data_IF_822317268463
#
_entry.id   IF_822317268463
#
_cell.length_a   1.000
_cell.length_b   1.000
_cell.length_c   1.000
_cell.angle_alpha   90.00
_cell.angle_beta   90.00
_cell.angle_gamma   90.00
#
_symmetry.space_group_name_H-M   'P 1'
#
loop_
_entity.id
_entity.type
_entity.pdbx_description
1 polymer ?
#
# COMPACT_ATOMS: atom_id res chain seq x y z
N UNK A 1 -51.50 -25.93 -25.66
CA UNK A 1 -50.11 -25.86 -24.85
C UNK A 1 -49.77 -24.61 -23.47
N UNK A 2 -48.98 -25.19 -22.16
CA UNK A 2 -49.13 -24.01 -21.19
C UNK A 2 -48.12 -23.42 -20.94
N UNK A 3 -48.32 -21.84 -21.37
CA UNK A 3 -47.23 -21.03 -21.00
C UNK A 3 -46.88 -20.53 -20.08
N UNK A 4 -45.98 -21.15 -19.23
CA UNK A 4 -45.57 -20.73 -18.04
C UNK A 4 -44.73 -19.68 -17.65
N UNK A 5 -45.10 -17.80 -18.02
CA UNK A 5 -44.25 -16.73 -17.57
C UNK A 5 -44.34 -16.22 -16.09
N UNK A 6 -44.15 -16.78 -15.17
CA UNK A 6 -43.91 -15.62 -13.89
C UNK A 6 -43.95 -14.46 -13.92
N UNK A 7 -44.66 -13.74 -13.67
CA UNK A 7 -44.37 -12.22 -13.35
C UNK A 7 -43.99 -11.84 -11.56
N UNK A 8 -42.94 -11.59 -11.70
CA UNK A 8 -42.36 -10.36 -10.44
C UNK A 8 -41.98 -9.24 -10.25
N UNK A 9 -42.75 -8.40 -10.12
CA UNK A 9 -43.12 -7.25 -9.49
C UNK A 9 -41.64 -6.66 -9.27
N UNK A 10 -41.45 -5.18 -9.95
CA UNK A 10 -40.37 -4.34 -9.84
C UNK A 10 -40.78 -3.79 -8.45
N UNK A 11 -40.24 -3.89 -7.21
CA UNK A 11 -40.44 -2.52 -6.58
C UNK A 11 -39.47 -1.57 -6.37
N UNK A 12 -39.86 -0.45 -6.73
CA UNK A 12 -38.60 0.70 -6.55
C UNK A 12 -38.52 0.58 -4.58
N UNK A 13 -37.08 0.72 -4.50
CA UNK A 13 -37.25 1.02 -2.83
C UNK A 13 -36.47 2.65 -3.31
N UNK A 14 -37.59 3.68 -2.85
CA UNK A 14 -36.90 4.64 -2.78
C UNK A 14 -35.93 5.01 -1.77
N UNK A 15 -35.05 5.85 -1.59
CA UNK A 15 -33.39 6.43 -0.52
C UNK A 15 -34.29 6.48 0.45
N UNK A 16 -33.70 5.46 1.56
CA UNK A 16 -33.52 6.21 2.61
C UNK A 16 -32.02 6.53 3.11
N UNK A 17 -31.46 7.55 2.78
CA UNK A 17 -30.92 8.83 3.77
C UNK A 17 -30.99 8.77 5.30
N UNK A 18 -30.17 7.46 5.37
CA UNK A 18 -29.74 7.75 6.59
C UNK A 18 -27.95 8.23 6.99
N UNK A 19 -28.54 9.67 7.49
CA UNK A 19 -27.20 10.17 8.05
C UNK A 19 -26.72 9.30 9.68
N UNK A 20 -26.04 8.40 9.00
CA UNK A 20 -25.14 7.85 10.41
C UNK A 20 -23.89 8.55 10.68
N UNK A 21 -24.08 9.63 11.74
CA UNK A 21 -22.92 10.13 11.93
C UNK A 21 -22.19 8.55 12.59
N UNK A 22 -20.73 9.01 12.25
CA UNK A 22 -19.99 7.43 12.36
C UNK A 22 -19.29 8.18 13.69
N UNK A 23 -19.67 7.71 14.80
CA UNK A 23 -19.20 7.91 15.77
C UNK A 23 -17.97 7.21 15.69
N UNK A 24 -16.86 8.15 15.96
CA UNK A 24 -15.64 7.73 15.47
C UNK A 24 -15.12 6.36 16.82
N UNK A 25 -15.01 5.20 16.74
CA UNK A 25 -14.70 4.37 17.31
C UNK A 25 -13.58 4.24 17.74
N UNK A 26 -12.83 5.46 18.60
CA UNK A 26 -11.43 5.78 19.44
C UNK A 26 -10.83 4.04 19.84
N UNK A 27 -10.14 3.57 18.79
CA UNK A 27 -10.02 2.05 19.09
C UNK A 27 -8.13 2.46 19.78
N UNK A 28 -7.99 1.73 20.25
CA UNK A 28 -6.96 0.86 21.45
C UNK A 28 -5.91 0.12 20.41
N UNK A 29 -4.90 0.90 20.19
CA UNK A 29 -3.53 -0.29 19.61
C UNK A 29 -3.13 -0.75 21.31
N UNK A 30 -2.58 -2.01 20.86
CA UNK A 30 -2.39 -3.34 21.41
C UNK A 30 -0.92 -3.71 21.20
N UNK A 31 -0.25 -3.17 21.82
CA UNK A 31 1.20 -3.63 22.39
C UNK A 31 1.65 -4.91 22.57
N UNK A 32 2.06 -5.41 22.08
CA UNK A 32 2.54 -7.35 22.48
C UNK A 32 3.81 -7.13 22.05
N UNK A 33 4.83 -8.21 22.78
CA UNK A 33 6.35 -8.43 22.60
C UNK A 33 6.10 -9.74 22.34
N UNK A 34 5.05 -10.23 22.10
CA UNK A 34 5.40 -11.89 21.31
C UNK A 34 5.11 -11.51 19.98
N UNK A 35 5.29 -12.00 19.15
CA UNK A 35 5.22 -11.93 17.62
C UNK A 35 3.97 -13.34 17.34
N UNK A 36 4.17 -14.48 18.07
CA UNK A 36 2.70 -15.17 18.40
C UNK A 36 1.26 -15.03 18.71
N UNK A 37 1.54 -13.92 19.73
CA UNK A 37 0.58 -13.35 20.72
C UNK A 37 -0.01 -12.42 19.59
N UNK A 38 0.76 -11.42 19.27
CA UNK A 38 0.75 -10.52 18.26
C UNK A 38 -0.46 -10.84 17.20
N UNK A 39 0.26 -11.94 16.51
CA UNK A 39 -0.40 -12.19 15.13
C UNK A 39 -1.81 -13.15 15.78
N UNK A 40 -2.00 -14.13 16.98
CA UNK A 40 -3.54 -14.46 17.15
C UNK A 40 -4.27 -13.58 17.49
N UNK A 41 -3.57 -12.26 18.38
CA UNK A 41 -4.59 -11.28 18.54
C UNK A 41 -5.20 -10.59 17.44
N UNK A 42 -4.24 -10.42 16.18
CA UNK A 42 -4.60 -9.59 15.29
C UNK A 42 -5.46 -10.42 14.65
N UNK A 43 -5.43 -11.81 14.22
CA UNK A 43 -6.09 -12.64 13.34
C UNK A 43 -7.75 -12.77 14.36
N UNK A 44 -7.70 -12.65 15.85
CA UNK A 44 -9.17 -12.97 15.96
C UNK A 44 -9.59 -11.12 15.99
N UNK A 45 -8.98 -10.40 16.05
CA UNK A 45 -9.74 -8.85 16.09
C UNK A 45 -9.52 -8.21 14.15
N UNK A 46 -9.18 -8.91 13.53
CA UNK A 46 -9.15 -8.86 12.10
C UNK A 46 -8.67 -7.60 11.93
N UNK A 47 -7.20 -7.03 12.16
CA UNK A 47 -6.13 -5.86 12.85
C UNK A 47 -5.24 -6.09 11.42
N UNK A 48 -4.41 -5.18 11.51
CA UNK A 48 -3.38 -4.81 10.64
C UNK A 48 -2.46 -5.22 12.07
N UNK A 49 -1.61 -5.89 11.74
CA UNK A 49 -0.05 -5.59 12.67
C UNK A 49 0.82 -5.59 12.10
N UNK A 50 1.54 -4.19 12.71
CA UNK A 50 2.92 -3.20 12.65
C UNK A 50 3.70 -4.09 13.43
N UNK A 51 4.76 -4.83 12.96
CA UNK A 51 5.72 -5.69 13.49
C UNK A 51 6.90 -4.59 13.37
N UNK A 52 8.12 -4.13 14.10
CA UNK A 52 8.95 -3.41 13.98
C UNK A 52 10.04 -4.01 15.11
N UNK A 53 11.61 -4.34 13.94
CA UNK A 53 12.43 -4.55 14.67
C UNK A 53 12.79 -3.88 14.75
N UNK A 54 13.82 -4.20 16.09
CA UNK A 54 14.72 -2.93 16.39
C UNK A 54 16.31 -3.35 16.37
N UNK A 55 16.95 -2.92 16.20
CA UNK A 55 18.42 -3.22 15.82
C UNK A 55 18.68 -3.90 16.90
N UNK A 56 20.08 -4.49 16.45
CA UNK A 56 20.73 -5.49 17.57
C UNK A 56 21.47 -4.27 18.68
N UNK A 57 21.53 -4.76 19.98
CA UNK A 57 22.06 -4.14 21.08
C UNK A 57 21.40 -2.58 21.38
N UNK A 58 20.24 -2.08 20.79
CA UNK A 58 19.33 -1.23 20.91
C UNK A 58 18.21 -1.31 21.76
N UNK A 59 18.09 -0.92 23.28
CA UNK A 59 17.20 -1.45 23.81
C UNK A 59 15.86 -0.13 23.54
N UNK A 60 14.86 -0.21 24.00
CA UNK A 60 13.29 0.06 23.73
C UNK A 60 13.32 1.46 23.79
N UNK A 61 14.43 2.29 24.62
CA UNK A 61 14.36 3.62 25.57
C UNK A 61 15.20 4.47 24.31
N UNK A 62 16.17 3.83 23.92
CA UNK A 62 17.32 4.20 22.80
C UNK A 62 16.86 4.11 21.48
N UNK A 63 15.53 3.45 21.08
CA UNK A 63 15.23 3.15 19.97
C UNK A 63 14.49 4.12 19.03
N UNK A 64 14.60 5.36 18.33
CA UNK A 64 13.79 5.98 17.57
C UNK A 64 12.70 5.91 17.43
N UNK A 65 12.66 4.47 16.54
CA UNK A 65 11.25 4.27 16.06
C UNK A 65 10.35 3.73 16.86
N UNK A 66 11.04 2.64 18.08
CA UNK A 66 10.46 2.34 18.62
C UNK A 66 9.52 3.92 19.99
N UNK A 67 10.40 5.04 20.25
CA UNK A 67 9.87 5.98 20.56
C UNK A 67 9.11 6.68 20.21
N UNK A 68 8.94 6.98 18.74
CA UNK A 68 8.38 7.55 17.77
C UNK A 68 6.37 6.59 17.65
N UNK A 69 6.60 5.28 17.78
CA UNK A 69 5.45 4.67 17.95
C UNK A 69 5.12 5.03 19.31
N UNK A 70 5.76 5.35 20.30
CA UNK A 70 4.81 5.16 21.23
C UNK A 70 4.16 7.16 21.39
N UNK A 71 4.80 7.91 20.61
CA UNK A 71 4.08 9.32 20.74
C UNK A 71 2.99 9.06 20.56
N UNK A 72 2.07 10.16 21.39
CA UNK A 72 0.50 10.28 21.56
C UNK A 72 -0.10 10.69 19.87
N UNK A 73 0.98 11.81 19.33
CA UNK A 73 0.43 11.84 18.19
C UNK A 73 0.43 10.97 17.12
N UNK A 74 1.34 10.22 16.81
CA UNK A 74 1.41 9.14 15.95
C UNK A 74 0.32 7.88 16.68
N UNK A 75 0.47 7.72 17.80
CA UNK A 75 -0.88 6.79 18.23
C UNK A 75 -2.25 6.94 17.91
N UNK A 76 -2.33 8.39 17.62
CA UNK A 76 -3.60 9.22 17.32
C UNK A 76 -4.29 8.86 16.20
N UNK A 77 -3.30 8.81 15.20
CA UNK A 77 -3.22 8.75 13.41
C UNK A 77 -3.31 7.41 13.44
N UNK A 78 -3.08 6.03 14.08
CA UNK A 78 -3.30 5.11 13.71
C UNK A 78 -4.63 4.44 14.45
N UNK A 79 -5.14 4.72 15.60
CA UNK A 79 -6.32 4.73 16.55
C UNK A 79 -7.35 5.65 15.35
N UNK A 80 -7.44 6.39 14.93
CA UNK A 80 -8.16 6.94 14.14
C UNK A 80 -8.46 6.34 12.55
N UNK A 81 -7.78 5.25 12.39
CA UNK A 81 -8.12 4.61 11.14
C UNK A 81 -8.68 3.47 11.07
N UNK A 82 -9.72 3.37 9.57
CA UNK A 82 -10.68 2.66 9.86
C UNK A 82 -10.60 1.10 10.42
N UNK A 83 -8.92 0.87 9.93
CA UNK A 83 -8.91 -0.77 10.23
C UNK A 83 -8.31 -0.60 11.71
N UNK A 84 -8.66 -1.69 12.70
CA UNK A 84 -7.59 -1.97 14.16
C UNK A 84 -6.12 -2.00 13.80
N UNK A 85 -5.53 -1.89 14.83
CA UNK A 85 -4.03 -1.98 15.05
C UNK A 85 -3.93 -2.77 15.99
N UNK A 86 -2.79 -4.11 15.73
CA UNK A 86 -2.13 -4.56 16.87
C UNK A 86 -0.35 -4.33 16.65
N UNK A 87 0.58 -3.73 17.43
CA UNK A 87 1.51 -3.38 17.11
C UNK A 87 2.80 -4.46 18.19
N UNK A 88 3.68 -5.09 17.52
CA UNK A 88 4.86 -5.78 17.87
C UNK A 88 6.41 -5.51 17.77
N UNK A 89 6.70 -5.33 19.23
CA UNK A 89 8.22 -4.88 18.74
C UNK A 89 8.97 -6.04 19.24
N UNK A 90 10.21 -6.06 18.41
CA UNK A 90 10.81 -7.23 18.57
C UNK A 90 12.13 -7.02 18.30
N UNK A 91 13.51 -7.41 19.34
CA UNK A 91 14.92 -7.23 19.30
C UNK A 91 14.94 -8.64 17.78
N UNK A 92 16.40 -7.66 17.54
CA UNK A 92 17.01 -8.03 16.06
C UNK A 92 17.81 -9.17 16.55
N UNK A 93 17.12 -10.66 16.37
CA UNK A 93 17.83 -11.57 17.61
C UNK A 93 17.55 -13.21 16.25
N UNK A 94 18.25 -14.38 16.60
CA UNK A 94 18.00 -15.54 15.90
C UNK A 94 16.01 -16.12 15.79
N UNK A 95 15.46 -15.70 17.07
CA UNK A 95 14.18 -15.97 17.20
C UNK A 95 13.74 -15.21 16.54
N UNK A 96 13.66 -13.87 16.48
CA UNK A 96 12.59 -12.99 15.48
C UNK A 96 13.52 -12.93 13.72
N UNK A 97 14.90 -13.37 13.65
CA UNK A 97 14.79 -13.91 12.24
C UNK A 97 14.00 -14.58 11.91
N UNK A 98 13.91 -16.06 12.60
CA UNK A 98 13.11 -17.48 12.47
C UNK A 98 11.51 -17.41 12.33
N UNK A 99 10.95 -16.07 12.79
CA UNK A 99 9.57 -15.97 13.31
C UNK A 99 8.81 -15.49 11.94
N UNK A 100 9.93 -14.53 11.08
CA UNK A 100 9.34 -13.64 9.97
C UNK A 100 10.06 -14.25 8.92
N UNK A 101 9.26 -14.60 7.63
CA UNK A 101 8.84 -15.21 6.37
C UNK A 101 10.57 -14.51 5.58
N UNK A 102 11.06 -15.55 5.34
CA UNK A 102 12.38 -15.31 4.54
C UNK A 102 12.20 -14.47 3.53
N UNK A 103 11.22 -14.20 2.52
CA UNK A 103 10.83 -13.60 1.83
C UNK A 103 10.98 -11.90 2.30
N UNK A 104 10.31 -11.66 3.47
CA UNK A 104 9.85 -10.23 4.42
C UNK A 104 11.31 -10.02 4.40
N UNK A 105 12.33 -10.72 4.78
CA UNK A 105 13.76 -10.51 5.21
C UNK A 105 14.24 -9.77 4.40
N UNK A 106 14.15 -10.36 2.83
CA UNK A 106 14.78 -9.46 1.66
C UNK A 106 14.07 -8.18 1.84
N UNK A 107 13.12 -8.32 1.86
CA UNK A 107 12.31 -6.83 1.57
C UNK A 107 12.68 -5.72 2.33
N UNK A 108 13.15 -6.22 3.81
CA UNK A 108 13.76 -5.21 4.61
C UNK A 108 15.11 -4.93 5.16
N UNK A 109 15.52 -5.94 3.25
CA UNK A 109 17.38 -5.69 3.65
C UNK A 109 17.86 -6.12 4.71
N UNK A 110 17.37 -7.54 4.99
CA UNK A 110 17.95 -8.46 5.88
C UNK A 110 18.32 -8.01 7.49
N UNK A 111 17.90 -6.93 7.89
CA UNK A 111 17.88 -6.44 8.65
C UNK A 111 16.77 -5.67 9.88
N UNK A 112 17.22 -4.70 10.47
CA UNK A 112 16.24 -3.93 11.38
C UNK A 112 14.84 -3.16 10.52
N UNK A 113 14.09 -3.07 10.81
CA UNK A 113 12.43 -2.85 9.58
C UNK A 113 11.44 -2.95 10.35
N UNK A 114 10.19 -2.31 10.06
CA UNK A 114 9.12 -2.32 9.71
C UNK A 114 7.94 -2.88 9.10
N UNK A 115 7.35 -4.04 9.32
CA UNK A 115 6.73 -4.92 8.24
C UNK A 115 4.82 -4.63 8.91
N UNK A 116 4.11 -4.28 7.88
CA UNK A 116 2.98 -4.60 8.44
C UNK A 116 2.25 -5.80 7.99
N UNK A 117 1.52 -6.86 8.26
CA UNK A 117 1.23 -7.67 7.84
C UNK A 117 -0.72 -7.38 7.84
N UNK A 118 -1.84 -7.74 7.09
CA UNK A 118 -3.14 -7.64 7.21
C UNK A 118 -3.64 -9.06 7.10
N UNK A 119 -4.54 -8.62 8.70
CA UNK A 119 -5.18 -9.85 9.23
C UNK A 119 -6.66 -9.05 9.14
N UNK A 120 -7.15 -7.94 8.02
CA UNK A 120 -8.00 -7.46 8.28
C UNK A 120 -9.28 -7.82 7.18
N UNK A 121 -8.29 -7.60 5.92
CA UNK A 121 -9.05 -8.12 4.62
C UNK A 121 -8.81 -9.10 3.57
N UNK A 122 -9.46 -9.78 3.33
CA UNK A 122 -9.34 -11.03 2.38
C UNK A 122 -9.71 -10.25 0.98
N UNK A 123 -8.48 -10.36 0.19
CA UNK A 123 -7.30 -11.86 0.47
C UNK A 123 -6.37 -11.44 0.76
N UNK A 124 -6.13 -10.52 1.26
CA UNK A 124 -4.47 -10.17 2.06
C UNK A 124 -4.15 -10.65 3.61
N UNK A 125 -5.36 -11.31 3.76
CA UNK A 125 -5.21 -11.70 4.87
C UNK A 125 -3.78 -12.94 5.20
N UNK A 126 -3.12 -12.38 6.33
CA UNK A 126 -1.91 -13.18 6.59
C UNK A 126 -0.87 -12.64 5.56
N UNK A 127 -1.04 -11.56 4.68
CA UNK A 127 0.16 -11.35 3.86
C UNK A 127 0.91 -10.12 4.49
N UNK A 128 2.12 -9.89 4.04
CA UNK A 128 2.96 -8.66 4.19
C UNK A 128 2.73 -7.45 3.21
N UNK A 129 1.58 -6.54 3.56
CA UNK A 129 1.06 -5.36 2.43
C UNK A 129 1.80 -4.11 2.85
N UNK A 130 3.21 -3.73 3.70
CA UNK A 130 4.22 -2.87 3.94
C UNK A 130 5.37 -3.29 4.51
N UNK A 131 6.41 -2.66 4.08
CA UNK A 131 7.88 -2.48 4.46
C UNK A 131 8.49 -1.40 4.50
N UNK A 132 9.08 -1.26 5.51
CA UNK A 132 10.51 -0.19 5.82
C UNK A 132 11.59 -0.43 6.39
N UNK A 133 12.48 -0.86 5.52
CA UNK A 133 13.47 -0.92 5.86
C UNK A 133 14.67 0.07 6.52
N UNK A 134 14.68 -0.01 7.49
CA UNK A 134 16.14 1.21 8.31
C UNK A 134 17.31 1.40 7.90
N UNK A 135 17.27 0.54 7.31
CA UNK A 135 18.80 0.60 6.27
C UNK A 135 18.52 1.24 5.14
N UNK A 136 19.14 2.40 4.72
CA UNK A 136 19.37 3.73 3.53
C UNK A 136 20.06 2.47 2.16
N UNK A 137 18.94 3.03 1.63
CA UNK A 137 19.32 1.98 -0.38
C UNK A 137 19.69 3.62 -0.86
N UNK A 138 19.95 2.99 -2.51
CA UNK A 138 20.37 4.17 -3.37
C UNK A 138 19.16 4.93 -3.20
N UNK A 139 17.87 4.81 -3.25
CA UNK A 139 17.28 6.04 -3.51
C UNK A 139 16.04 6.07 -2.22
N UNK A 140 16.01 4.73 -1.66
CA UNK A 140 14.65 4.93 -0.44
C UNK A 140 15.83 5.37 0.50
N UNK A 141 15.36 6.35 1.44
CA UNK A 141 16.33 7.08 2.66
C UNK A 141 15.69 6.48 3.36
N UNK A 142 15.26 5.90 5.02
CA UNK A 142 14.01 5.48 6.27
C UNK A 142 14.06 7.54 6.38
N UNK A 143 12.98 7.48 7.10
CA UNK A 143 12.15 8.95 7.39
C UNK A 143 11.43 8.05 8.59
N UNK A 144 11.74 8.60 9.35
CA UNK A 144 10.67 8.66 10.70
C UNK A 144 9.24 8.97 10.10
N UNK A 145 8.65 9.82 9.89
CA UNK A 145 7.46 10.15 9.07
C UNK A 145 6.99 9.77 8.48
N UNK A 146 7.75 8.05 7.65
CA UNK A 146 6.90 7.29 7.14
C UNK A 146 6.29 6.07 7.88
N UNK A 147 6.33 6.30 9.31
CA UNK A 147 5.54 5.12 10.16
C UNK A 147 4.15 5.85 10.04
N UNK A 148 3.77 7.50 10.18
CA UNK A 148 2.40 7.95 10.20
C UNK A 148 1.70 7.62 8.88
N UNK A 149 2.28 7.48 7.36
CA UNK A 149 1.53 6.88 6.44
C UNK A 149 1.15 5.76 5.96
N UNK A 150 1.58 4.80 7.13
CA UNK A 150 1.20 3.21 7.15
C UNK A 150 0.16 2.88 7.29
N UNK A 151 -0.46 3.77 8.36
CA UNK A 151 -2.18 4.04 8.79
C UNK A 151 -3.34 4.70 7.82
N UNK A 152 -2.92 5.51 6.80
CA UNK A 152 -2.99 6.12 5.77
C UNK A 152 -3.13 5.31 4.33
N UNK A 153 -2.20 4.57 4.10
CA UNK A 153 -2.13 3.87 3.29
C UNK A 153 -3.66 2.86 2.90
N UNK A 154 -3.83 2.67 1.35
CA UNK A 154 -5.54 1.99 1.58
C UNK A 154 -5.12 0.73 1.10
N UNK A 155 -5.86 -0.41 1.89
CA UNK A 155 -5.85 -1.50 1.34
C UNK A 155 -5.30 -2.01 0.28
N UNK A 156 -4.32 -2.87 0.07
CA UNK A 156 -3.42 -3.03 -1.36
C UNK A 156 -2.84 -4.04 -0.82
N UNK A 157 -2.07 -4.61 -2.20
CA UNK A 157 -0.84 -5.77 -2.00
C UNK A 157 0.19 -4.73 -1.44
N UNK A 158 1.14 -5.87 -1.46
CA UNK A 158 2.81 -4.66 -1.27
C UNK A 158 3.17 -3.78 -2.17
N UNK A 159 3.49 -3.97 -3.13
CA UNK A 159 3.66 -3.39 -4.39
C UNK A 159 2.89 -2.12 -4.82
N UNK A 160 1.38 -2.01 -4.20
CA UNK A 160 0.75 -1.15 -4.39
C UNK A 160 0.81 -0.18 -3.45
N UNK A 161 0.83 -0.85 -2.35
CA UNK A 161 0.93 -0.14 -1.07
C UNK A 161 2.61 0.97 -1.20
N UNK A 162 3.60 -0.04 -1.71
CA UNK A 162 4.95 0.60 -1.74
C UNK A 162 4.81 1.63 -2.72
N UNK A 163 4.17 1.41 -3.73
CA UNK A 163 3.84 2.94 -5.06
C UNK A 163 3.19 3.68 -4.26
N UNK A 164 2.05 3.85 -3.41
CA UNK A 164 1.85 4.54 -2.75
C UNK A 164 1.87 5.46 -1.65
N UNK A 165 3.25 4.66 -1.16
CA UNK A 165 3.66 5.08 -0.31
C UNK A 165 5.02 6.26 -1.07
N UNK A 166 5.76 5.85 -2.08
CA UNK A 166 6.68 6.62 -2.40
C UNK A 166 6.01 8.05 -3.14
N UNK A 167 4.75 7.45 -3.37
CA UNK A 167 4.16 9.17 -4.25
C UNK A 167 4.06 10.16 -3.05
N UNK A 168 3.39 9.28 -1.97
CA UNK A 168 3.09 10.32 -0.45
C UNK A 168 3.99 11.12 -0.38
N UNK A 169 4.97 10.20 0.33
CA UNK A 169 6.41 10.60 0.82
C UNK A 169 7.27 11.54 -0.18
N UNK A 170 6.95 11.76 -1.06
CA UNK A 170 7.87 12.59 -2.06
C UNK A 170 7.44 14.45 -1.50
N UNK A 171 8.83 14.68 -2.00
CA UNK A 171 8.84 16.23 -1.18
C UNK A 171 7.98 17.06 -1.91
N UNK A 172 7.37 16.92 -3.03
CA UNK A 172 6.50 17.91 -3.64
C UNK A 172 5.16 17.84 -3.66
N UNK A 173 5.24 16.73 -2.46
CA UNK A 173 3.38 16.77 -2.24
C UNK A 173 2.68 16.22 -3.41
N UNK A 174 2.79 15.51 -4.29
CA UNK A 174 1.85 15.40 -5.21
C UNK A 174 0.48 14.72 -4.92
N UNK A 175 -0.58 15.51 -5.62
CA UNK A 175 -1.75 14.93 -5.24
C UNK A 175 -2.75 14.40 -6.30
N UNK A 176 -2.24 13.35 -6.71
CA UNK A 176 -2.91 12.07 -7.33
C UNK A 176 -3.22 10.62 -6.66
N UNK A 177 -2.99 10.87 -5.06
CA UNK A 177 -3.25 9.90 -4.46
C UNK A 177 -4.39 11.05 -3.05
N UNK A 178 -4.66 11.85 -3.35
CA UNK A 178 -5.63 12.38 -2.51
C UNK A 178 -7.49 11.94 -2.87
N UNK A 179 -7.33 11.81 -3.98
CA UNK A 179 -8.78 10.74 -4.24
C UNK A 179 -9.46 9.13 -4.03
N UNK A 180 -10.11 8.59 -4.36
CA UNK A 180 -9.92 6.98 -3.72
C UNK A 180 -9.55 5.72 -3.84
N UNK A 181 -8.61 5.46 -3.24
CA UNK A 181 -8.09 4.50 -4.22
C UNK A 181 -9.10 3.51 -4.21
N UNK A 182 -9.06 3.16 -5.95
CA UNK A 182 -10.42 2.06 -6.19
C UNK A 182 -9.37 0.72 -6.89
N UNK A 183 -10.45 -0.10 -6.18
CA UNK A 183 -9.93 -1.42 -6.89
C UNK A 183 -9.80 -1.95 -8.37
N UNK A 184 -10.25 -1.47 -9.22
CA UNK A 184 -10.32 -1.92 -10.84
C UNK A 184 -9.24 -1.34 -10.93
N UNK A 185 -9.18 0.13 -10.67
CA UNK A 185 -7.59 1.00 -11.42
C UNK A 185 -6.49 0.32 -10.94
N UNK A 186 -6.33 -0.09 -9.49
CA UNK A 186 -5.48 -1.15 -8.95
C UNK A 186 -5.33 -2.47 -9.57
N UNK A 187 -5.75 -2.95 -9.81
CA UNK A 187 -6.03 -4.36 -10.93
C UNK A 187 -5.55 -3.85 -12.12
N UNK A 188 -6.14 -3.02 -12.66
CA UNK A 188 -6.09 -2.92 -14.35
C UNK A 188 -4.17 -2.18 -14.13
N UNK A 189 -4.10 -1.57 -12.95
CA UNK A 189 -2.37 -1.09 -13.17
C UNK A 189 -1.48 -2.85 -12.42
N UNK A 190 -1.97 -3.22 -12.18
CA UNK A 190 -1.55 -4.50 -11.72
C UNK A 190 -1.23 -5.14 -12.99
N UNK A 191 -2.05 -5.42 -13.70
CA UNK A 191 -1.94 -6.04 -14.59
C UNK A 191 -1.02 -5.74 -15.83
N UNK A 192 -1.39 -3.99 -16.20
CA UNK A 192 -0.31 -3.70 -16.77
C UNK A 192 1.09 -3.40 -16.99
N UNK A 193 1.15 -3.28 -15.26
CA UNK A 193 2.46 -3.27 -14.74
C UNK A 193 3.35 -4.82 -14.75
N UNK A 194 2.54 -6.17 -14.85
CA UNK A 194 3.01 -7.23 -14.65
C UNK A 194 2.86 -7.59 -16.35
N UNK A 195 2.30 -6.73 -17.06
CA UNK A 195 2.23 -7.21 -18.66
C UNK A 195 4.03 -5.90 -19.35
N UNK A 196 4.12 -5.03 -18.91
CA UNK A 196 5.50 -4.60 -18.74
C UNK A 196 6.74 -5.49 -18.67
N UNK A 197 6.53 -6.12 -18.00
CA UNK A 197 7.30 -7.03 -17.07
C UNK A 197 7.44 -8.45 -17.55
N UNK A 198 6.47 -8.89 -17.95
CA UNK A 198 6.53 -9.78 -19.19
C UNK A 198 7.34 -9.32 -20.78
N UNK A 199 7.21 -8.35 -21.21
CA UNK A 199 7.57 -7.77 -22.21
C UNK A 199 8.81 -7.22 -22.03
N UNK A 200 9.68 -7.10 -20.98
CA UNK A 200 10.70 -6.38 -20.14
C UNK A 200 10.88 -5.14 -20.95
N UNK A 201 10.20 -4.22 -21.18
CA UNK A 201 9.74 -3.06 -21.82
C UNK A 201 8.46 -2.14 -21.20
N UNK A 202 8.77 -1.27 -20.36
CA UNK A 202 8.13 -0.07 -20.56
C UNK A 202 7.34 1.00 -21.70
N UNK A 203 6.10 1.04 -21.45
CA UNK A 203 5.34 1.54 -21.92
C UNK A 203 3.56 1.98 -22.17
N UNK A 204 2.52 2.34 -22.76
CA UNK A 204 1.46 2.45 -23.23
C UNK A 204 0.96 1.43 -23.62
N UNK A 205 1.66 -0.11 -23.95
CA UNK A 205 1.19 -0.94 -24.27
C UNK A 205 -0.65 -0.95 -24.44
N UNK A 206 -1.15 -1.58 -25.42
CA UNK A 206 -2.81 -1.74 -24.81
C UNK A 206 -3.79 -0.76 -24.66
N UNK A 207 -3.13 0.83 -24.09
CA UNK A 207 -3.52 1.99 -23.54
C UNK A 207 -4.80 2.48 -23.92
N UNK A 208 -4.98 2.63 -25.31
CA UNK A 208 -6.36 3.35 -26.48
C UNK A 208 -7.58 1.95 -25.96
N UNK A 209 -7.35 1.03 -25.75
CA UNK A 209 -8.61 -0.17 -25.46
C UNK A 209 -8.61 0.23 -24.28
N UNK A 210 -7.85 0.06 -22.89
CA UNK A 210 -7.94 0.14 -21.76
C UNK A 210 -8.55 1.31 -21.06
N UNK A 211 -8.12 2.67 -21.88
CA UNK A 211 -8.60 3.56 -21.58
C UNK A 211 -10.12 4.13 -21.83
N UNK A 212 -10.36 3.65 -23.05
CA UNK A 212 -11.92 3.11 -23.52
C UNK A 212 -12.77 2.66 -22.32
N UNK A 213 -12.20 1.11 -22.23
CA UNK A 213 -12.96 0.79 -21.05
C UNK A 213 -13.01 1.11 -19.58
N UNK A 214 -12.03 1.78 -19.16
CA UNK A 214 -12.67 2.57 -17.74
C UNK A 214 -12.76 3.67 -18.04
N UNK A 215 -13.20 4.50 -19.24
CA UNK A 215 -13.62 5.83 -19.00
C UNK A 215 -15.25 5.58 -19.07
N UNK A 216 -15.83 4.59 -20.03
CA UNK A 216 -17.12 3.98 -20.20
C UNK A 216 -18.17 4.01 -19.12
N UNK A 217 -17.01 3.29 -18.00
CA UNK A 217 -17.55 3.38 -16.66
C UNK A 217 -17.60 4.27 -15.31
N UNK A 218 -16.17 5.02 -15.78
CA UNK A 218 -15.39 6.12 -14.38
C UNK A 218 -15.26 7.55 -14.88
N UNK A 219 -15.16 7.76 -16.51
CA UNK A 219 -14.89 8.96 -16.82
C UNK A 219 -13.26 9.00 -17.07
N UNK A 220 -12.43 10.35 -17.88
CA UNK A 220 -11.63 10.17 -18.79
C UNK A 220 -10.31 9.99 -17.58
N UNK A 221 -9.71 8.73 -18.62
CA UNK A 221 -8.86 8.00 -17.33
C UNK A 221 -7.05 8.37 -18.44
N UNK A 222 -6.32 8.31 -17.12
CA UNK A 222 -5.07 9.11 -17.47
C UNK A 222 -3.56 7.55 -16.82
N UNK A 223 -2.61 7.49 -17.75
CA UNK A 223 -2.05 6.23 -17.73
C UNK A 223 -0.10 7.17 -17.21
N UNK A 224 0.53 6.53 -16.52
CA UNK A 224 2.03 7.16 -16.02
C UNK A 224 3.13 5.46 -16.22
N UNK A 225 3.61 5.26 -16.89
CA UNK A 225 4.29 4.28 -16.53
C UNK A 225 6.18 4.81 -16.33
N UNK A 226 6.92 4.02 -15.95
CA UNK A 226 8.11 3.93 -15.69
C UNK A 226 8.53 2.49 -15.35
N UNK A 227 10.17 2.61 -15.68
CA UNK A 227 10.73 1.26 -15.37
C UNK A 227 11.98 1.64 -14.24
N UNK A 228 12.54 1.04 -13.01
CA UNK A 228 13.59 1.07 -12.59
C UNK A 228 14.80 0.79 -13.13
N UNK A 229 16.36 1.43 -12.50
CA UNK A 229 17.09 0.44 -12.70
C UNK A 229 17.05 -1.52 -12.45
N UNK A 230 18.27 -1.97 -13.21
CA UNK A 230 17.91 -3.41 -13.02
C UNK A 230 18.96 -3.54 -11.28
N UNK A 231 18.42 -4.72 -10.84
CA UNK A 231 18.57 -5.01 -9.36
C UNK A 231 18.69 -4.49 -8.30
N UNK A 232 17.42 -3.34 -8.37
CA UNK A 232 17.05 -2.54 -7.45
C UNK A 232 16.14 -3.34 -6.67
N UNK A 233 15.78 -3.33 -5.38
CA UNK A 233 14.42 -3.86 -4.39
C UNK A 233 13.09 -2.80 -4.72
N UNK A 234 12.22 -3.64 -3.76
CA UNK A 234 11.20 -2.61 -4.19
C UNK A 234 10.69 -1.12 -3.94
N UNK A 235 11.44 -0.85 -2.46
CA UNK A 235 11.43 0.67 -2.06
C UNK A 235 12.04 1.62 -3.03
N UNK A 236 13.75 1.11 -3.31
CA UNK A 236 14.35 1.85 -4.26
C UNK A 236 13.50 1.83 -5.64
N UNK A 237 12.88 0.81 -6.30
CA UNK A 237 12.61 1.20 -7.11
C UNK A 237 11.04 1.82 -7.26
N UNK A 238 10.58 1.68 -6.15
CA UNK A 238 9.15 3.19 -6.32
C UNK A 238 9.55 4.29 -5.94
N UNK A 239 10.63 4.33 -5.70
CA UNK A 239 11.07 5.97 -5.25
C UNK A 239 11.65 6.45 -6.48
N UNK A 240 12.12 5.50 -7.23
CA UNK A 240 13.50 5.76 -8.62
C UNK A 240 11.80 5.97 -9.41
N UNK A 241 10.94 5.05 -9.39
CA UNK A 241 10.03 5.48 -10.87
C UNK A 241 9.21 6.67 -10.37
N UNK A 242 8.89 7.15 -9.58
CA UNK A 242 8.68 8.45 -8.69
C UNK A 242 9.34 9.66 -9.11
N UNK A 243 10.44 9.12 -9.00
CA UNK A 243 11.46 10.42 -9.72
C UNK A 243 11.93 10.68 -10.97
N UNK A 244 11.58 9.70 -11.81
CA UNK A 244 11.54 9.31 -13.29
C UNK A 244 10.39 9.81 -13.50
N UNK A 245 9.38 9.69 -13.48
CA UNK A 245 7.93 10.60 -13.70
C UNK A 245 8.10 12.42 -13.25
N UNK A 246 8.94 12.53 -12.18
CA UNK A 246 8.75 13.98 -11.87
C UNK A 246 9.79 14.60 -12.87
N UNK A 247 10.54 14.19 -13.65
CA UNK A 247 11.50 14.53 -14.49
C UNK A 247 10.70 14.85 -15.94
N UNK A 248 9.42 14.15 -16.20
CA UNK A 248 8.97 14.46 -17.32
C UNK A 248 7.73 15.40 -16.99
N UNK A 249 7.59 16.63 -17.52
CA UNK A 249 6.56 17.38 -18.06
C UNK A 249 5.23 16.69 -17.68
N UNK A 250 4.56 15.66 -18.43
CA UNK A 250 3.55 15.05 -18.69
C UNK A 250 3.37 14.28 -17.93
N UNK A 251 3.86 13.26 -17.35
CA UNK A 251 3.66 12.19 -16.47
C UNK A 251 3.67 13.23 -15.22
N UNK A 252 4.69 14.16 -14.91
CA UNK A 252 4.78 14.81 -13.55
C UNK A 252 3.08 15.73 -13.41
N UNK A 253 2.59 15.96 -14.78
CA UNK A 253 1.20 16.94 -14.68
C UNK A 253 -0.19 15.94 -14.02
N UNK A 254 0.31 14.79 -14.60
CA UNK A 254 -0.49 13.40 -14.14
C UNK A 254 -0.70 13.34 -12.78
N UNK A 255 0.97 13.15 -12.37
CA UNK A 255 0.72 12.90 -10.63
C UNK A 255 0.85 13.57 -9.94
N UNK A 256 1.10 14.97 -10.29
CA UNK A 256 0.98 15.62 -9.13
C UNK A 256 -0.43 16.44 -9.17
N UNK A 257 -1.45 16.47 -10.18
CA UNK A 257 -2.78 16.89 -10.18
C UNK A 257 -3.70 16.31 -9.07
N UNK A 258 -4.84 16.70 -8.68
CA UNK A 258 -5.90 16.13 -8.12
C UNK A 258 -6.50 14.91 -9.18
N UNK A 259 -7.07 13.83 -8.65
CA UNK A 259 -8.18 13.37 -9.12
C UNK A 259 -9.18 12.40 -8.48
N UNK A 260 -10.16 12.15 -9.27
CA UNK A 260 -11.37 11.59 -8.31
C UNK A 260 -10.81 10.20 -7.41
N UNK A 261 -10.30 9.33 -8.33
CA UNK A 261 -9.81 8.01 -8.33
C UNK A 261 -8.18 8.09 -8.95
N UNK A 262 -7.63 6.75 -8.22
CA UNK A 262 -6.50 6.38 -8.53
C UNK A 262 -6.15 4.77 -8.35
N UNK A 263 -4.98 4.30 -8.93
CA UNK A 263 -4.90 3.08 -8.36
C UNK A 263 -3.14 2.93 -9.07
N UNK A 264 -2.38 2.35 -8.46
CA UNK A 264 -1.20 2.11 -8.21
C UNK A 264 -0.16 0.53 -8.54
N UNK A 265 0.40 0.04 -9.49
CA UNK A 265 1.23 -0.88 -8.73
C UNK A 265 2.42 -1.09 -9.49
N UNK A 266 3.47 -2.00 -9.40
CA UNK A 266 4.73 -1.97 -9.31
C UNK A 266 4.94 -3.78 -9.74
N UNK A 267 5.99 -4.13 -10.86
CA UNK A 267 6.14 -5.46 -11.11
C UNK A 267 7.26 -5.86 -11.14
N UNK A 268 8.08 -6.60 -10.74
CA UNK A 268 9.58 -6.81 -11.29
C UNK A 268 9.78 -8.17 -12.28
N UNK A 269 10.09 -7.51 -13.29
CA UNK A 269 10.59 -8.75 -14.21
C UNK A 269 11.53 -9.43 -14.34
N UNK A 270 11.98 -10.62 -15.35
CA UNK A 270 12.97 -11.43 -15.15
C UNK A 270 14.12 -10.97 -15.38
N UNK A 271 14.14 -9.75 -15.80
CA UNK A 271 15.86 -8.69 -16.33
C UNK A 271 15.89 -8.41 -14.79
N UNK A 272 15.40 -8.31 -13.70
CA UNK A 272 15.73 -7.89 -12.71
C UNK A 272 15.33 -6.27 -12.34
N UNK A 273 14.59 -5.56 -13.85
CA UNK A 273 14.03 -4.00 -13.94
C UNK A 273 12.96 -3.96 -13.18
N UNK A 274 12.30 -3.14 -12.33
CA UNK A 274 10.84 -2.99 -12.00
C UNK A 274 10.12 -2.19 -12.89
N UNK A 275 8.90 -2.31 -12.91
CA UNK A 275 7.99 -1.43 -14.29
C UNK A 275 6.72 -1.30 -13.43
N UNK A 276 6.50 -0.29 -13.42
CA UNK A 276 5.92 0.72 -12.55
C UNK A 276 4.76 1.11 -13.40
N UNK A 277 3.26 1.30 -12.75
CA UNK A 277 2.07 1.66 -13.36
C UNK A 277 1.17 2.65 -12.54
N UNK A 278 1.00 3.89 -13.27
CA UNK A 278 -0.42 4.12 -12.28
C UNK A 278 -1.83 4.62 -13.37
N UNK A 279 -2.78 4.74 -12.68
CA UNK A 279 -3.76 5.22 -13.06
C UNK A 279 -4.91 5.90 -12.71
N UNK A 280 -5.28 6.60 -13.31
CA UNK A 280 -6.11 7.97 -12.53
C UNK A 280 -6.93 8.14 -13.34
N UNK A 281 -8.02 8.32 -12.71
CA UNK A 281 -9.42 9.22 -13.20
C UNK A 281 -9.73 10.72 -13.17
N UNK A 282 -9.96 11.80 -13.91
CA UNK A 282 -9.94 13.29 -13.46
C UNK A 282 -11.08 13.52 -12.37
#
# INVERSE_FOLDING_TARGET
MIFLTCAVNWKCFADNNQNGTSSLRQQNIIDVSSYTDATRIAEKKSAMLLVSIRPQDVDADHDEVTQHLKKHSVRKIFTESDTPWVFCQLDFNECSISLIQSTFLKEIREGPGVCVIDYAHEPLKGQVVSVLPRRDGKYYQFAQQDLSLLAYLPIGSLTQRSMILAVRRHADVPRSTDGGCDIMLCEAAAAHSAHQAKLQKQGHHGWKLRSQQISDHRGPAVEVCAESWPDQDLLDSCVDCVSCWRQSPGHWRAVSSEHSAYGYDIRRGTNSIWYATGIFIH
#
